data_IF_191943234684
#
_entry.id   IF_191943234684
#
_cell.length_a   1.000
_cell.length_b   1.000
_cell.length_c   1.000
_cell.angle_alpha   90.00
_cell.angle_beta   90.00
_cell.angle_gamma   90.00
#
_symmetry.space_group_name_H-M   'P 1'
#
loop_
_entity.id
_entity.type
_entity.pdbx_description
1 polymer ?
#
# COMPACT_ATOMS: atom_id res chain seq x y z
N UNK A 1 -16.91 -11.46 34.63
CA UNK A 1 -17.60 -11.88 34.39
C UNK A 1 -16.57 -12.86 32.59
N UNK A 2 -16.95 -14.08 32.83
CA UNK A 2 -16.22 -15.14 31.83
C UNK A 2 -16.42 -14.67 30.24
N UNK A 3 -15.45 -14.44 29.90
CA UNK A 3 -15.43 -14.55 28.02
C UNK A 3 -15.67 -15.72 28.11
N UNK A 4 -16.94 -15.66 26.78
CA UNK A 4 -17.20 -16.91 26.26
C UNK A 4 -16.46 -17.07 25.14
N UNK A 5 -14.95 -17.68 24.95
CA UNK A 5 -14.37 -17.41 23.56
C UNK A 5 -15.17 -18.35 23.12
N UNK A 6 -16.09 -17.57 21.93
CA UNK A 6 -16.83 -18.64 20.98
C UNK A 6 -15.50 -19.18 20.08
N UNK A 7 -15.75 -20.37 20.12
CA UNK A 7 -14.86 -21.13 19.54
C UNK A 7 -14.51 -20.97 17.62
N UNK A 8 -13.81 -20.40 17.02
CA UNK A 8 -13.51 -20.41 15.72
C UNK A 8 -14.71 -21.70 14.91
N UNK A 9 -15.22 -20.39 13.99
CA UNK A 9 -15.98 -21.57 12.94
C UNK A 9 -14.95 -22.21 11.75
N UNK A 10 -13.74 -21.78 11.52
CA UNK A 10 -12.27 -21.97 10.88
C UNK A 10 -11.28 -22.31 11.55
N UNK A 11 -11.13 -23.89 11.40
CA UNK A 11 -9.86 -24.35 11.63
C UNK A 11 -8.59 -23.34 11.32
N UNK A 12 -7.59 -23.60 12.06
CA UNK A 12 -5.97 -23.22 11.60
C UNK A 12 -5.95 -23.71 10.25
N UNK A 13 -6.11 -24.78 10.37
CA UNK A 13 -5.56 -25.67 8.50
C UNK A 13 -6.23 -25.02 7.43
N UNK A 14 -7.75 -25.06 8.04
CA UNK A 14 -8.53 -24.08 7.03
C UNK A 14 -8.13 -23.19 6.84
N UNK A 15 -7.52 -22.05 7.66
CA UNK A 15 -7.37 -21.17 7.57
C UNK A 15 -6.22 -21.02 6.42
N UNK A 16 -4.73 -21.82 6.87
CA UNK A 16 -3.53 -22.02 5.86
C UNK A 16 -4.38 -22.44 4.68
N UNK A 17 -4.95 -23.03 4.28
CA UNK A 17 -5.11 -23.52 2.58
C UNK A 17 -6.07 -21.91 2.16
N UNK A 18 -6.97 -21.38 2.60
CA UNK A 18 -7.18 -19.98 2.17
C UNK A 18 -6.12 -19.14 2.21
N UNK A 19 -5.01 -19.33 2.84
CA UNK A 19 -4.14 -17.95 2.89
C UNK A 19 -2.97 -18.61 1.94
N UNK A 20 -2.91 -19.70 1.23
CA UNK A 20 -1.65 -20.12 0.35
C UNK A 20 -3.08 -19.69 -1.49
N UNK A 21 -3.94 -20.69 -1.08
CA UNK A 21 -4.90 -20.10 -2.44
C UNK A 21 -4.46 -18.81 -2.34
N UNK A 22 -4.93 -17.58 -1.84
CA UNK A 22 -4.64 -16.29 -1.89
C UNK A 22 -3.03 -15.70 -2.54
N UNK A 23 -2.28 -16.15 -1.28
CA UNK A 23 -0.70 -16.47 -2.02
C UNK A 23 -0.71 -17.27 -3.61
N UNK A 24 -1.39 -18.03 -4.09
CA UNK A 24 -1.07 -18.76 -5.34
C UNK A 24 -1.58 -18.07 -6.75
N UNK A 25 -2.84 -17.24 -5.93
CA UNK A 25 -3.65 -16.63 -7.10
C UNK A 25 -3.21 -15.18 -7.58
N UNK A 26 -2.51 -14.41 -6.22
CA UNK A 26 -2.02 -12.75 -6.31
C UNK A 26 -0.46 -13.79 -7.58
N UNK A 27 -0.10 -14.81 -7.13
CA UNK A 27 1.06 -15.18 -7.91
C UNK A 27 0.83 -15.22 -9.25
N UNK A 28 -0.41 -16.20 -9.48
CA UNK A 28 -0.61 -16.03 -11.05
C UNK A 28 -1.10 -14.95 -11.89
N UNK A 29 -1.89 -13.60 -10.91
CA UNK A 29 -2.32 -12.64 -11.55
C UNK A 29 -0.61 -11.69 -11.73
N UNK A 30 0.15 -11.49 -10.95
CA UNK A 30 1.40 -11.59 -11.55
C UNK A 30 2.30 -11.96 -12.67
N UNK A 31 1.97 -13.19 -13.16
CA UNK A 31 2.67 -13.89 -14.64
C UNK A 31 2.11 -13.71 -15.87
N UNK A 32 0.82 -13.48 -15.49
CA UNK A 32 -0.40 -13.21 -16.47
C UNK A 32 0.08 -11.51 -17.07
N UNK A 33 0.74 -10.70 -16.21
CA UNK A 33 0.99 -9.26 -17.05
C UNK A 33 2.39 -9.29 -17.80
N UNK A 34 2.21 -9.19 -18.91
CA UNK A 34 2.98 -9.07 -19.67
C UNK A 34 4.40 -8.05 -20.26
N UNK A 35 4.01 -7.02 -19.41
CA UNK A 35 4.52 -5.54 -19.18
C UNK A 35 4.40 -4.54 -18.09
N UNK A 36 4.48 -5.13 -16.96
CA UNK A 36 4.15 -4.11 -15.73
C UNK A 36 5.01 -2.88 -15.59
N UNK A 37 5.74 -2.60 -16.58
CA UNK A 37 6.56 -1.62 -16.76
C UNK A 37 7.68 -1.46 -15.69
N UNK A 38 7.71 -0.04 -15.57
CA UNK A 38 8.76 0.57 -15.16
C UNK A 38 8.62 -0.24 -13.44
N UNK A 39 7.16 -0.54 -13.35
CA UNK A 39 6.50 -0.49 -11.66
C UNK A 39 6.91 -2.31 -10.82
N UNK A 40 7.18 -2.95 -12.28
CA UNK A 40 7.20 -4.35 -11.68
C UNK A 40 8.06 -4.39 -11.00
N UNK A 41 9.39 -3.63 -11.25
CA UNK A 41 10.10 -3.87 -9.92
C UNK A 41 9.81 -3.02 -8.55
N UNK A 42 8.89 -3.14 -8.32
CA UNK A 42 8.67 -1.63 -7.39
C UNK A 42 7.85 -2.97 -6.43
N UNK A 43 7.67 -2.99 -4.84
CA UNK A 43 7.52 -3.84 -4.42
C UNK A 43 5.80 -4.57 -4.48
N UNK A 44 5.13 -3.27 -4.52
CA UNK A 44 3.71 -3.15 -4.96
C UNK A 44 2.91 -4.09 -6.13
N UNK A 45 4.12 -4.17 -7.38
CA UNK A 45 3.62 -4.96 -7.83
C UNK A 45 3.57 -6.76 -7.60
N UNK A 46 4.44 -7.05 -6.57
CA UNK A 46 4.69 -8.41 -6.29
C UNK A 46 3.73 -9.23 -5.10
N UNK A 47 3.29 -10.18 -5.55
CA UNK A 47 2.27 -11.03 -4.76
C UNK A 47 2.95 -11.21 -3.37
N UNK A 48 4.13 -11.04 -3.22
CA UNK A 48 4.80 -11.23 -1.72
C UNK A 48 4.55 -9.66 -1.16
N UNK A 49 4.43 -8.93 -1.29
CA UNK A 49 4.29 -7.52 -0.79
C UNK A 49 3.11 -7.35 -0.81
N UNK A 50 1.71 -8.13 -1.86
CA UNK A 50 0.01 -8.08 -1.63
C UNK A 50 0.21 -9.02 -0.52
N UNK A 51 0.29 -9.97 -0.70
CA UNK A 51 0.43 -10.75 0.67
C UNK A 51 1.02 -10.66 1.93
N UNK A 52 2.25 -9.96 2.13
CA UNK A 52 2.13 -9.30 3.48
C UNK A 52 1.35 -8.32 3.61
N UNK A 53 0.77 -7.50 2.65
CA UNK A 53 -0.21 -6.23 3.55
C UNK A 53 -1.20 -7.36 3.61
N UNK A 54 -1.80 -8.09 3.25
CA UNK A 54 -3.04 -8.44 3.53
C UNK A 54 -2.71 -9.63 5.00
N UNK A 55 -1.34 -9.98 5.08
CA UNK A 55 -1.35 -10.35 6.53
C UNK A 55 -1.02 -9.44 7.66
N UNK A 56 -0.69 -8.30 7.25
CA UNK A 56 -0.87 -7.03 8.60
C UNK A 56 -2.36 -6.66 8.69
N UNK A 57 -2.95 -6.78 7.58
CA UNK A 57 -4.45 -6.17 8.08
C UNK A 57 -5.49 -6.96 8.03
N UNK A 58 -4.79 -8.40 8.29
CA UNK A 58 -5.56 -9.59 9.14
C UNK A 58 -5.64 -9.40 10.11
N UNK A 59 -4.56 -9.30 11.02
CA UNK A 59 -3.69 -9.11 12.22
C UNK A 59 -4.46 -8.05 12.88
N UNK A 60 -4.15 -6.82 12.42
CA UNK A 60 -4.95 -5.46 12.88
C UNK A 60 -6.48 -5.52 12.95
N UNK A 61 -6.97 -5.56 12.06
CA UNK A 61 -8.77 -5.69 12.46
C UNK A 61 -9.09 -6.85 12.44
N UNK A 62 -8.46 -8.08 13.00
CA UNK A 62 -8.52 -9.21 14.33
C UNK A 62 -8.94 -8.54 15.61
N UNK A 63 -7.47 -7.72 15.79
CA UNK A 63 -7.88 -6.72 16.89
C UNK A 63 -8.75 -5.83 16.95
N UNK A 64 -9.09 -5.25 16.07
CA UNK A 64 -10.36 -4.13 16.30
C UNK A 64 -11.74 -4.69 16.43
N UNK A 65 -11.86 -5.87 15.67
CA UNK A 65 -12.98 -6.72 15.52
C UNK A 65 -13.28 -7.54 17.06
N UNK A 66 -12.14 -8.09 17.67
CA UNK A 66 -12.01 -8.89 19.16
C UNK A 66 -12.46 -7.65 20.07
N UNK A 67 -11.81 -5.95 20.09
CA UNK A 67 -12.37 -5.31 21.06
C UNK A 67 -13.54 -4.21 20.66
N UNK A 68 -13.95 -4.44 19.28
CA UNK A 68 -15.32 -3.39 19.22
C UNK A 68 -16.20 -4.44 18.80
N UNK A 69 -16.36 -5.92 19.27
CA UNK A 69 -17.53 -6.58 19.38
C UNK A 69 -17.78 -7.68 18.12
N UNK A 70 -16.70 -7.05 16.66
CA UNK A 70 -17.47 -8.03 15.46
C UNK A 70 -17.27 -9.49 15.07
N UNK A 71 -17.88 -9.95 14.20
CA UNK A 71 -17.47 -11.21 14.15
C UNK A 71 -16.18 -11.70 13.57
N UNK A 72 -15.11 -11.81 14.34
CA UNK A 72 -14.32 -11.71 14.41
C UNK A 72 -13.63 -13.02 13.10
N UNK A 73 -13.66 -14.05 12.90
CA UNK A 73 -14.17 -15.15 11.75
C UNK A 73 -14.36 -14.34 10.36
N UNK A 74 -15.25 -13.31 10.42
CA UNK A 74 -15.62 -13.04 9.29
C UNK A 74 -14.48 -11.95 8.49
N UNK A 75 -14.05 -11.08 10.39
CA UNK A 75 -13.44 -10.34 9.57
C UNK A 75 -12.05 -10.70 9.14
N UNK A 76 -11.61 -11.95 9.30
CA UNK A 76 -10.44 -12.74 9.69
C UNK A 76 -10.59 -13.03 7.44
N UNK A 77 -11.58 -13.34 7.54
CA UNK A 77 -11.66 -14.22 6.27
C UNK A 77 -11.97 -13.36 5.32
N UNK A 78 -12.74 -12.08 5.37
CA UNK A 78 -12.92 -11.12 4.22
C UNK A 78 -11.42 -10.22 4.52
N UNK A 79 -10.79 -9.95 5.52
CA UNK A 79 -9.36 -9.54 5.25
C UNK A 79 -8.46 -9.89 4.24
N UNK A 80 -8.38 -11.43 4.29
CA UNK A 80 -7.50 -12.41 3.41
C UNK A 80 -8.12 -12.46 2.27
N UNK A 81 -9.52 -11.91 1.49
CA UNK A 81 -10.26 -12.30 0.33
C UNK A 81 -9.78 -10.33 -0.19
N UNK A 82 -10.06 -9.24 0.73
CA UNK A 82 -10.23 -8.00 0.01
C UNK A 82 -9.59 -7.31 -0.96
N UNK A 83 -8.08 -7.80 -1.25
CA UNK A 83 -7.36 -7.36 -2.11
C UNK A 83 -7.13 -8.52 -3.27
N UNK A 84 -7.56 -9.72 -3.57
CA UNK A 84 -7.32 -10.85 -3.97
C UNK A 84 -6.95 -10.85 -5.22
N UNK A 85 -7.85 -9.65 -6.22
CA UNK A 85 -7.90 -9.63 -7.47
C UNK A 85 -7.43 -8.22 -7.55
N UNK A 86 -6.54 -7.42 -6.85
CA UNK A 86 -5.76 -5.97 -6.93
C UNK A 86 -4.80 -5.62 -8.07
N UNK A 87 -4.22 -7.35 -8.56
CA UNK A 87 -3.42 -7.34 -9.66
C UNK A 87 -3.81 -7.37 -10.43
N UNK A 88 -5.50 -8.14 -10.98
CA UNK A 88 -5.78 -8.53 -12.12
C UNK A 88 -7.02 -7.60 -12.73
N UNK A 89 -7.84 -6.93 -11.86
CA UNK A 89 -8.75 -6.43 -11.92
C UNK A 89 -8.49 -4.53 -11.77
N UNK A 90 -9.34 -3.87 -12.62
CA UNK A 90 -9.32 -2.27 -12.99
C UNK A 90 -9.34 -1.96 -11.35
N UNK A 91 -9.32 -0.71 -10.53
CA UNK A 91 -9.12 -0.28 -9.13
C UNK A 91 -10.70 -0.29 -9.21
N UNK A 92 -11.76 0.16 -10.03
CA UNK A 92 -12.99 0.87 -9.71
C UNK A 92 -13.72 -0.73 -9.57
N UNK A 93 -13.24 -1.45 -9.88
CA UNK A 93 -14.13 -2.81 -9.79
C UNK A 93 -13.78 -4.10 -8.67
N UNK A 94 -12.00 -3.79 -8.38
CA UNK A 94 -11.30 -4.76 -7.46
C UNK A 94 -12.31 -5.37 -6.42
N UNK A 95 -12.88 -4.79 -5.62
CA UNK A 95 -13.53 -5.25 -4.61
C UNK A 95 -14.75 -6.51 -5.30
N UNK A 96 -15.37 -6.12 -6.20
CA UNK A 96 -16.46 -6.83 -6.29
C UNK A 96 -15.66 -7.83 -7.15
N UNK A 97 -14.55 -8.22 -7.67
CA UNK A 97 -14.01 -8.96 -8.14
C UNK A 97 -13.55 -10.02 -7.09
N UNK A 98 -13.13 -9.54 -5.99
CA UNK A 98 -12.37 -10.09 -4.91
C UNK A 98 -13.74 -10.82 -4.02
N UNK A 99 -14.79 -10.49 -3.89
CA UNK A 99 -15.85 -10.92 -3.61
C UNK A 99 -16.53 -12.23 -4.00
N UNK A 100 -16.68 -11.51 -5.52
CA UNK A 100 -16.97 -12.95 -6.51
C UNK A 100 -15.58 -14.29 -6.33
N UNK A 101 -14.26 -14.00 -6.23
CA UNK A 101 -13.53 -15.17 -5.83
C UNK A 101 -13.82 -15.42 -4.84
N UNK A 102 -13.88 -14.97 -3.54
CA UNK A 102 -14.09 -15.17 -2.11
C UNK A 102 -15.37 -16.19 -2.32
N UNK A 103 -16.26 -15.60 -2.96
CA UNK A 103 -17.82 -16.29 -2.75
C UNK A 103 -17.61 -17.75 -3.77
N UNK A 104 -16.91 -17.92 -4.81
CA UNK A 104 -16.42 -19.27 -5.49
C UNK A 104 -15.75 -19.91 -4.46
N UNK A 105 -14.63 -19.43 -4.08
CA UNK A 105 -13.74 -20.51 -3.43
C UNK A 105 -14.26 -20.68 -1.88
N UNK A 106 -15.23 -20.08 -0.81
CA UNK A 106 -15.89 -20.71 0.08
C UNK A 106 -17.10 -21.95 0.01
N UNK A 107 -17.59 -21.35 -1.27
CA UNK A 107 -18.68 -22.82 -1.68
C UNK A 107 -18.71 -23.31 -1.97
N UNK A 108 -16.95 -23.70 -2.42
CA UNK A 108 -16.73 -24.94 -2.58
C UNK A 108 -15.67 -25.53 -1.99
N UNK A 109 -15.11 -24.89 -1.09
CA UNK A 109 -14.50 -25.58 0.25
C UNK A 109 -15.41 -25.50 1.37
N UNK A 110 -15.18 -26.55 2.24
CA UNK A 110 -15.82 -26.83 3.43
C UNK A 110 -17.68 -26.69 3.28
N UNK A 111 -18.21 -27.12 4.95
CA UNK A 111 -19.87 -26.62 4.97
C UNK A 111 -20.27 -25.29 6.02
N UNK A 112 -19.49 -24.37 5.40
CA UNK A 112 -19.49 -22.65 5.69
C UNK A 112 -21.33 -22.23 5.60
N UNK A 113 -21.90 -22.20 6.74
CA UNK A 113 -23.06 -21.02 6.50
C UNK A 113 -23.27 -20.17 5.63
N UNK A 114 -24.11 -20.62 4.78
CA UNK A 114 -24.31 -19.44 3.44
C UNK A 114 -24.39 -17.69 4.26
N UNK A 115 -24.96 -18.01 5.57
CA UNK A 115 -24.87 -16.32 6.36
C UNK A 115 -23.58 -15.83 6.33
N UNK A 116 -22.32 -16.46 6.79
CA UNK A 116 -20.78 -16.34 6.75
C UNK A 116 -20.47 -16.09 5.67
N UNK A 117 -20.53 -16.92 4.74
CA UNK A 117 -20.48 -16.63 2.94
C UNK A 117 -20.61 -15.51 2.83
N UNK A 118 -21.99 -14.87 2.79
CA UNK A 118 -22.93 -13.73 2.53
C UNK A 118 -22.32 -12.66 3.21
N UNK A 119 -21.79 -12.50 4.43
CA UNK A 119 -21.35 -11.39 5.35
C UNK A 119 -19.81 -11.07 4.90
N UNK A 120 -19.12 -12.37 4.82
CA UNK A 120 -17.57 -12.27 4.19
C UNK A 120 -17.25 -11.23 2.88
N UNK A 121 -18.63 -11.83 2.34
CA UNK A 121 -18.37 -11.55 0.37
C UNK A 121 -19.04 -10.19 0.84
N UNK A 122 -20.05 -9.35 1.61
CA UNK A 122 -20.12 -8.53 1.31
C UNK A 122 -19.42 -7.04 1.73
N UNK A 123 -18.75 -7.74 2.99
CA UNK A 123 -17.55 -7.03 3.77
C UNK A 123 -16.16 -6.70 2.54
N UNK A 124 -16.04 -8.09 1.96
CA UNK A 124 -15.28 -8.05 0.91
C UNK A 124 -15.57 -6.79 -0.36
N UNK A 125 -16.51 -6.89 -0.88
CA UNK A 125 -17.21 -6.36 -1.93
C UNK A 125 -17.39 -4.31 -1.42
N UNK A 126 -17.82 -4.10 0.21
CA UNK A 126 -17.87 -3.28 0.79
C UNK A 126 -16.18 -2.31 1.08
N UNK A 127 -15.20 -3.06 1.09
CA UNK A 127 -14.03 -2.67 1.91
C UNK A 127 -13.77 -0.96 0.74
N UNK A 128 -14.05 -0.98 -0.16
CA UNK A 128 -13.84 -0.01 -0.90
C UNK A 128 -14.59 1.51 -0.94
N UNK A 129 -15.60 1.08 0.43
CA UNK A 129 -16.51 1.87 0.41
C UNK A 129 -16.19 3.47 1.11
N UNK A 130 -16.27 4.69 0.48
CA UNK A 130 -15.78 6.08 1.09
C UNK A 130 -16.66 6.69 2.06
N UNK A 131 -18.04 6.37 2.21
CA UNK A 131 -18.70 7.41 3.07
C UNK A 131 -18.47 6.97 4.61
N UNK A 132 -19.73 7.46 5.50
CA UNK A 132 -19.44 7.14 6.85
C UNK A 132 -19.15 5.39 7.04
N UNK A 133 -18.27 5.29 7.79
CA UNK A 133 -17.97 4.21 8.52
C UNK A 133 -18.99 3.45 9.73
N UNK A 134 -19.84 4.51 10.05
CA UNK A 134 -21.09 4.25 10.98
C UNK A 134 -22.16 3.00 10.03
N UNK A 135 -22.04 3.74 8.84
CA UNK A 135 -23.01 3.40 7.70
C UNK A 135 -23.15 1.52 7.18
N UNK A 136 -21.96 0.90 7.60
CA UNK A 136 -21.28 -0.33 7.41
C UNK A 136 -21.42 -1.36 8.24
N UNK A 137 -21.32 -2.86 8.05
CA UNK A 137 -21.29 -3.57 9.25
C UNK A 137 -20.03 -3.45 10.25
N UNK A 138 -20.19 -3.70 11.32
CA UNK A 138 -18.82 -3.97 12.47
C UNK A 138 -17.71 -4.58 11.75
N UNK A 139 -17.85 -5.32 10.86
CA UNK A 139 -17.24 -6.53 10.31
C UNK A 139 -16.50 -6.06 9.07
N UNK A 140 -17.27 -4.88 8.33
CA UNK A 140 -16.88 -3.94 7.11
C UNK A 140 -15.69 -2.79 7.16
N UNK A 141 -16.39 -2.04 8.71
CA UNK A 141 -15.81 -0.63 9.83
C UNK A 141 -14.14 -1.59 9.49
N UNK A 142 -14.30 -2.53 10.39
CA UNK A 142 -13.06 -3.15 10.90
C UNK A 142 -11.91 -3.75 10.18
N UNK A 143 -12.49 -4.06 9.05
CA UNK A 143 -11.53 -4.44 7.52
C UNK A 143 -10.93 -2.81 6.92
N UNK A 144 -12.33 -2.12 6.98
CA UNK A 144 -11.91 -0.58 6.25
C UNK A 144 -10.30 0.00 7.32
N UNK A 145 -10.97 0.18 8.17
CA UNK A 145 -9.76 0.75 9.33
C UNK A 145 -8.39 0.03 9.58
N UNK A 146 -8.35 -1.22 9.64
CA UNK A 146 -7.03 -2.24 9.20
C UNK A 146 -6.52 -2.01 7.89
N UNK A 147 -7.05 -2.08 7.10
CA UNK A 147 -6.24 -0.88 5.87
C UNK A 147 -5.62 -0.07 5.75
N UNK A 148 -6.43 0.87 6.31
CA UNK A 148 -6.26 2.40 6.46
C UNK A 148 -5.03 2.41 7.41
N UNK A 149 -5.24 2.11 8.38
CA UNK A 149 -3.83 1.34 9.43
C UNK A 149 -2.63 1.10 8.71
N UNK A 150 -2.75 0.09 8.20
CA UNK A 150 -1.66 -0.80 7.62
C UNK A 150 -0.50 0.27 6.63
N UNK A 151 -1.06 1.53 6.14
CA UNK A 151 -0.60 2.53 5.08
C UNK A 151 0.20 3.71 5.88
N UNK A 152 0.14 3.62 7.52
CA UNK A 152 0.35 4.66 7.89
C UNK A 152 1.34 4.13 9.10
N UNK A 153 2.12 4.86 10.11
CA UNK A 153 2.77 4.56 10.77
C UNK A 153 4.21 3.94 10.38
N UNK A 154 5.23 3.36 11.45
CA UNK A 154 6.54 2.79 10.65
C UNK A 154 6.45 2.15 9.28
N UNK A 155 5.44 1.31 9.05
CA UNK A 155 5.35 0.62 7.69
C UNK A 155 4.96 1.82 6.61
N UNK A 156 3.99 2.74 6.76
CA UNK A 156 3.91 3.65 5.81
C UNK A 156 5.31 4.56 5.90
N UNK A 157 5.61 4.87 6.64
CA UNK A 157 7.39 5.48 6.61
C UNK A 157 8.34 4.35 5.51
N UNK A 158 8.56 3.17 6.13
CA UNK A 158 8.98 2.45 5.24
C UNK A 158 8.99 2.52 3.73
N UNK A 159 7.69 2.32 3.27
CA UNK A 159 7.21 2.21 2.40
C UNK A 159 7.29 3.72 1.24
N UNK A 160 7.03 4.63 1.87
CA UNK A 160 7.47 6.11 0.97
C UNK A 160 8.40 6.29 1.25
N UNK A 161 9.60 5.54 1.89
CA UNK A 161 11.39 5.89 1.41
C UNK A 161 11.75 4.83 0.37
N UNK A 162 10.91 3.72 -0.04
CA UNK A 162 11.13 2.82 -1.12
C UNK A 162 10.59 3.69 -2.32
N UNK A 163 9.72 4.54 -1.92
CA UNK A 163 8.84 5.30 -3.30
C UNK A 163 9.98 6.39 -3.82
N UNK A 164 10.40 6.82 -2.82
CA UNK A 164 11.40 8.00 -2.83
C UNK A 164 13.01 7.42 -3.15
N UNK A 165 13.57 6.40 -3.65
CA UNK A 165 14.29 5.93 -4.30
C UNK A 165 13.59 5.47 -5.98
N UNK A 166 12.44 5.13 -6.07
CA UNK A 166 11.78 4.86 -7.14
C UNK A 166 11.99 5.84 -8.37
N UNK A 167 11.43 7.21 -7.32
CA UNK A 167 10.93 8.87 -7.64
C UNK A 167 12.49 9.62 -8.01
N UNK A 168 13.97 8.43 -7.90
CA UNK A 168 15.02 9.41 -7.75
C UNK A 168 15.40 10.45 -6.69
N UNK A 169 14.34 10.60 -5.75
CA UNK A 169 14.61 11.68 -4.58
C UNK A 169 16.00 11.34 -4.00
N UNK A 170 16.45 12.35 -3.43
CA UNK A 170 18.04 12.66 -2.21
C UNK A 170 17.04 12.20 -1.41
N UNK A 171 18.18 11.80 -0.45
CA UNK A 171 17.76 10.98 0.96
C UNK A 171 17.44 12.36 1.61
N UNK A 172 17.86 13.86 1.07
CA UNK A 172 17.37 14.67 1.52
C UNK A 172 15.78 15.24 2.04
N UNK A 173 15.46 14.73 1.02
CA UNK A 173 13.73 14.74 0.67
C UNK A 173 12.83 13.84 1.35
N UNK A 174 13.72 13.26 2.74
CA UNK A 174 13.12 12.13 3.17
C UNK A 174 12.00 12.57 5.01
N UNK A 175 12.67 14.09 5.18
CA UNK A 175 11.65 14.18 6.49
C UNK A 175 10.45 14.71 5.43
N UNK A 176 10.36 15.57 4.35
CA UNK A 176 9.26 16.41 3.68
C UNK A 176 8.07 14.93 3.26
N UNK A 177 8.89 13.64 2.43
CA UNK A 177 7.96 12.68 2.06
C UNK A 177 7.56 11.40 3.64
N UNK A 178 8.26 11.78 4.48
CA UNK A 178 7.85 11.13 5.85
C UNK A 178 6.79 11.78 6.53
N UNK A 179 6.48 13.61 6.33
CA UNK A 179 5.20 13.98 6.36
C UNK A 179 4.38 13.80 5.95
N UNK A 180 3.81 13.44 4.76
CA UNK A 180 3.47 13.36 3.63
C UNK A 180 2.40 11.50 4.35
N UNK A 181 3.01 10.62 5.42
CA UNK A 181 2.74 9.78 6.01
C UNK A 181 1.68 10.22 6.92
N UNK A 182 2.65 11.61 7.75
CA UNK A 182 1.83 12.04 8.35
C UNK A 182 0.32 12.23 8.30
N UNK A 183 0.55 12.99 7.03
CA UNK A 183 -0.66 14.06 6.48
C UNK A 183 -1.74 13.19 6.18
N UNK A 184 -1.30 11.97 6.00
CA UNK A 184 -2.20 10.61 5.23
C UNK A 184 -2.68 10.21 6.45
N UNK A 185 -2.27 9.73 7.29
CA UNK A 185 -2.68 9.89 8.95
C UNK A 185 -3.42 10.62 9.70
N UNK A 186 -3.31 11.94 9.34
CA UNK A 186 -4.51 12.82 10.04
C UNK A 186 -5.44 12.31 8.83
N UNK A 187 -5.55 12.34 7.65
CA UNK A 187 -6.69 12.24 6.99
C UNK A 187 -7.62 11.11 7.49
N UNK A 188 -6.42 9.49 7.91
CA UNK A 188 -7.73 8.52 8.44
C UNK A 188 -7.79 8.60 9.08
N UNK A 189 -7.33 9.21 10.20
CA UNK A 189 -8.18 10.00 11.69
C UNK A 189 -9.29 10.49 11.56
N UNK A 190 -9.80 11.19 10.08
CA UNK A 190 -11.13 11.61 10.13
C UNK A 190 -12.13 10.56 9.78
N UNK A 191 -11.54 9.26 9.04
CA UNK A 191 -12.21 8.22 8.56
C UNK A 191 -12.71 7.21 9.45
N UNK A 192 -11.69 7.06 10.86
CA UNK A 192 -12.16 6.42 11.35
C UNK A 192 -12.76 6.37 12.66
N UNK A 193 -13.87 5.11 12.85
CA UNK A 193 -14.90 5.51 13.63
C UNK A 193 -14.41 4.40 14.86
N UNK A 194 -13.92 3.38 15.36
CA UNK A 194 -13.65 3.09 16.34
C UNK A 194 -12.68 3.63 17.38
N UNK A 195 -13.04 3.04 18.56
CA UNK A 195 -11.82 3.37 19.84
C UNK A 195 -10.75 2.88 19.56
N UNK A 196 -10.88 1.71 19.01
CA UNK A 196 -9.50 0.59 19.09
C UNK A 196 -8.80 1.24 17.92
N UNK A 197 -9.43 1.80 16.72
CA UNK A 197 -8.34 1.90 15.16
C UNK A 197 -7.79 3.26 15.76
N UNK A 198 -8.60 4.18 16.38
CA UNK A 198 -7.71 5.74 17.20
C UNK A 198 -7.10 5.57 17.81
N UNK A 199 -6.95 4.32 18.64
CA UNK A 199 -5.48 4.37 19.50
C UNK A 199 -4.42 3.61 18.48
N UNK A 200 -4.65 2.81 17.90
CA UNK A 200 -3.53 2.32 16.87
C UNK A 200 -3.01 3.69 16.26
N UNK A 201 -4.20 3.99 15.44
CA UNK A 201 -3.54 5.35 14.47
C UNK A 201 -3.24 6.44 15.62
N UNK A 202 -2.85 6.89 16.70
CA UNK A 202 -2.19 7.83 17.27
C UNK A 202 -1.01 7.00 17.23
N UNK A 203 -0.79 5.83 18.21
CA UNK A 203 0.39 5.23 18.48
C UNK A 203 1.11 5.93 17.21
N UNK A 204 0.84 4.91 16.08
CA UNK A 204 1.61 4.78 14.65
C UNK A 204 2.12 5.94 14.28
N UNK A 205 0.75 7.31 14.35
CA UNK A 205 1.65 8.79 13.93
C UNK A 205 2.32 9.30 14.74
N UNK A 206 2.66 8.93 16.39
CA UNK A 206 3.92 9.56 17.00
C UNK A 206 5.29 8.98 16.77
N UNK A 207 5.23 7.48 16.04
CA UNK A 207 6.21 6.88 15.49
C UNK A 207 6.89 7.68 14.60
N UNK A 208 5.47 8.16 13.62
CA UNK A 208 6.18 8.49 11.92
C UNK A 208 6.76 10.43 12.05
N UNK A 209 6.21 11.04 13.23
CA UNK A 209 6.38 12.50 13.91
C UNK A 209 7.71 12.22 14.77
N UNK A 210 8.43 11.91 15.44
CA UNK A 210 9.29 11.53 16.28
C UNK A 210 10.69 10.72 15.08
N UNK A 211 10.36 9.86 14.08
CA UNK A 211 11.17 10.01 12.93
C UNK A 211 11.76 10.88 11.67
N UNK A 212 10.77 11.48 11.48
CA UNK A 212 10.43 12.77 11.17
C UNK A 212 11.62 13.88 11.51
N UNK A 213 11.30 13.92 13.05
CA UNK A 213 12.35 14.35 14.14
C UNK A 213 13.22 14.41 13.69
N UNK A 214 13.78 13.07 13.82
CA UNK A 214 14.81 12.57 14.25
C UNK A 214 16.00 12.84 12.65
N UNK A 215 14.64 12.79 11.64
CA UNK A 215 16.09 13.41 10.71
C UNK A 215 16.64 14.42 10.03
N UNK A 216 15.52 15.35 10.68
CA UNK A 216 15.61 16.72 10.59
C UNK A 216 16.92 16.82 11.66
N UNK A 217 16.79 16.46 12.96
CA UNK A 217 17.79 17.16 13.68
C UNK A 217 19.45 16.18 13.42
N UNK A 218 19.57 15.21 12.90
CA UNK A 218 20.72 14.47 12.68
C UNK A 218 21.21 14.92 10.89
N UNK A 219 20.48 15.31 10.05
CA UNK A 219 20.36 16.11 8.78
C UNK A 219 20.27 17.80 8.52
N UNK A 220 21.14 18.19 8.85
CA UNK A 220 21.23 20.02 8.28
C UNK A 220 20.32 20.29 7.08
N UNK A 221 20.54 19.40 6.12
CA UNK A 221 20.17 20.13 4.82
C UNK A 221 18.44 19.75 5.24
N UNK A 222 17.91 18.55 5.92
CA UNK A 222 16.64 18.77 6.35
C UNK A 222 15.73 19.11 6.73
N UNK A 223 16.41 20.00 8.07
CA UNK A 223 15.95 21.13 8.52
C UNK A 223 15.23 22.41 8.10
N UNK A 224 14.21 22.38 8.67
CA UNK A 224 13.19 23.67 7.83
C UNK A 224 13.97 25.10 8.30
N UNK A 225 14.86 25.09 9.28
CA UNK A 225 15.27 26.42 9.76
C UNK A 225 16.35 26.89 8.60
N UNK A 226 17.11 26.15 8.03
CA UNK A 226 17.61 26.88 7.61
C UNK A 226 18.29 25.84 5.91
N UNK A 227 17.95 26.48 4.86
CA UNK A 227 18.26 25.29 3.59
C UNK A 227 19.46 25.86 3.22
N UNK A 228 20.77 24.77 3.63
CA UNK A 228 21.94 24.89 3.26
C UNK A 228 21.76 24.88 1.91
N UNK A 229 22.19 25.57 1.08
CA UNK A 229 22.19 25.69 -0.74
C UNK A 229 23.81 25.57 -0.68
N UNK A 230 23.81 23.86 -0.95
CA UNK A 230 24.83 23.82 -1.67
C UNK A 230 24.93 23.56 -3.05
N UNK A 231 26.05 24.31 -3.60
CA UNK A 231 25.97 24.86 -4.96
C UNK A 231 27.15 23.49 -5.34
N UNK A 232 27.10 22.73 -5.72
CA UNK A 232 28.26 21.80 -6.55
C UNK A 232 29.16 22.67 -7.49
N UNK A 233 30.62 21.89 -6.85
CA UNK A 233 31.83 22.94 -7.95
C UNK A 233 31.68 22.21 -9.01
N UNK A 234 31.10 23.11 -10.16
CA UNK A 234 31.15 22.16 -11.42
C UNK A 234 32.48 21.71 -12.07
N UNK A 235 33.62 21.76 -11.61
CA UNK A 235 34.61 21.27 -11.41
C UNK A 235 35.02 19.66 -10.47
N UNK A 236 33.93 19.29 -9.98
CA UNK A 236 34.38 17.96 -9.31
C UNK A 236 33.92 17.24 -10.13
N UNK A 237 32.97 17.27 -10.56
CA UNK A 237 32.29 16.38 -11.48
C UNK A 237 33.22 15.82 -12.64
N UNK A 238 34.59 16.62 -12.94
CA UNK A 238 35.20 16.59 -14.38
C UNK A 238 36.29 15.49 -13.98
N UNK A 239 36.68 16.00 -12.42
CA UNK A 239 37.61 14.81 -12.16
C UNK A 239 37.58 13.40 -12.35
N UNK A 240 36.21 13.27 -12.32
CA UNK A 240 35.64 11.59 -12.02
C UNK A 240 36.00 11.12 -13.39
N UNK A 241 35.73 11.67 -14.43
CA UNK A 241 35.35 11.73 -15.57
C UNK A 241 37.12 11.66 -16.74
N UNK A 242 37.82 12.13 -16.13
CA UNK A 242 38.98 12.07 -16.85
C UNK A 242 40.20 11.63 -15.84
N UNK A 243 39.84 11.66 -14.87
CA UNK A 243 40.71 10.39 -13.79
C UNK A 243 41.75 9.27 -14.55
N UNK A 244 42.92 9.85 -14.92
CA UNK A 244 43.83 8.72 -15.48
C UNK A 244 44.60 7.31 -14.42
N UNK A 245 43.52 6.60 -14.12
CA UNK A 245 44.15 5.23 -13.25
C UNK A 245 44.81 4.79 -14.49
N UNK A 246 46.05 4.63 -14.78
CA UNK A 246 46.90 4.14 -15.20
C UNK A 246 47.30 2.83 -14.71
N UNK A 247 46.29 2.17 -15.68
CA UNK A 247 46.63 0.32 -14.89
C UNK A 247 47.69 -0.16 -16.10
N UNK A 248 48.69 -0.58 -15.42
CA UNK A 248 49.54 -1.21 -16.62
C UNK A 248 49.32 -2.69 -16.90
N UNK A 249 48.94 -2.85 -18.23
CA UNK A 249 48.42 -4.18 -18.47
C UNK A 249 49.66 -4.99 -18.42
N UNK A 250 48.85 -6.65 -17.92
CA UNK A 250 49.48 -7.51 -18.05
C UNK A 250 48.77 -8.65 -19.02
N UNK A 251 49.18 -9.13 -19.61
CA UNK A 251 48.40 -9.55 -20.50
C UNK A 251 48.22 -11.14 -20.34
N UNK A 252 47.16 -11.62 -20.79
CA UNK A 252 47.08 -12.73 -21.29
C UNK A 252 45.83 -13.05 -22.53
N UNK A 253 46.15 -13.34 -23.68
CA UNK A 253 44.73 -13.79 -24.36
C UNK A 253 44.12 -14.70 -24.42
N UNK A 254 42.75 -14.95 -24.52
CA UNK A 254 42.53 -16.09 -25.72
C UNK A 254 40.92 -15.86 -26.03
N UNK A 255 40.05 -16.17 -27.52
CA UNK A 255 39.06 -14.88 -28.63
C UNK A 255 38.23 -15.99 -28.65
N UNK A 256 37.30 -15.67 -29.12
CA UNK A 256 36.17 -15.79 -29.29
C UNK A 256 34.64 -15.55 -28.79
N UNK A 257 33.78 -14.97 -29.07
CA UNK A 257 32.93 -14.88 -30.40
C UNK A 257 32.18 -13.50 -30.84
N UNK A 258 32.01 -13.29 -32.30
CA UNK A 258 31.29 -12.60 -33.07
C UNK A 258 29.76 -12.46 -32.29
N UNK A 259 29.26 -11.45 -32.22
CA UNK A 259 27.98 -11.30 -33.17
C UNK A 259 27.94 -9.46 -32.85
N UNK A 260 27.95 -8.93 -34.08
CA UNK A 260 27.44 -7.92 -34.59
C UNK A 260 25.95 -7.58 -34.47
N UNK A 261 25.42 -6.73 -34.10
CA UNK A 261 24.19 -5.55 -34.92
C UNK A 261 24.46 -4.51 -34.30
N UNK A 262 24.12 -3.83 -34.97
CA UNK A 262 23.77 -1.98 -35.00
C UNK A 262 22.14 -2.06 -35.10
N UNK A 263 21.76 -1.15 -34.07
CA UNK A 263 20.49 -0.05 -34.82
C UNK A 263 20.20 0.68 -33.27
N UNK A 264 20.57 1.97 -32.77
CA UNK A 264 19.46 3.08 -33.77
C UNK A 264 18.29 3.34 -32.93
N UNK A 265 18.32 3.67 -31.37
CA UNK A 265 17.32 4.20 -30.54
C UNK A 265 16.45 5.46 -31.69
N UNK A 266 15.65 5.31 -32.16
CA UNK A 266 14.81 5.96 -32.30
C UNK A 266 13.71 6.11 -31.53
N UNK A 267 13.58 7.49 -30.88
CA UNK A 267 12.87 8.37 -30.11
C UNK A 267 11.63 8.34 -30.66
N UNK A 268 10.56 7.29 -30.01
CA UNK A 268 8.79 7.42 -30.26
C UNK A 268 8.24 7.56 -28.85
N UNK A 269 7.80 8.72 -28.82
CA UNK A 269 6.88 9.34 -27.50
C UNK A 269 5.47 8.50 -27.91
N UNK A 270 5.26 6.93 -26.91
CA UNK A 270 4.05 6.66 -26.47
C UNK A 270 4.01 7.16 -25.04
N UNK A 271 2.98 7.81 -24.65
CA UNK A 271 1.91 8.17 -23.82
C UNK A 271 2.11 6.94 -22.79
N UNK A 272 2.58 6.86 -21.73
CA UNK A 272 2.89 5.69 -20.82
C UNK A 272 1.54 6.54 -19.81
N UNK A 273 0.52 5.65 -19.61
CA UNK A 273 -0.89 5.40 -18.56
C UNK A 273 0.17 5.44 -16.86
N UNK A 274 -0.01 6.61 -16.56
CA UNK A 274 0.37 6.71 -15.10
C UNK A 274 -1.06 6.20 -14.30
N UNK A 275 -0.70 4.72 -14.17
CA UNK A 275 -1.19 4.38 -13.08
C UNK A 275 -0.60 5.01 -11.55
N UNK A 276 -0.97 6.24 -11.02
CA UNK A 276 -0.51 7.45 -10.09
C UNK A 276 -1.76 6.53 -9.27
N UNK A 277 -1.11 5.69 -8.21
CA UNK A 277 -1.78 5.84 -6.30
C UNK A 277 -2.00 6.82 -6.25
N UNK A 278 -2.88 7.61 -6.95
CA UNK A 278 -3.69 8.59 -6.17
C UNK A 278 -5.04 8.79 -5.89
N UNK A 279 -4.78 8.41 -4.51
CA UNK A 279 -5.66 9.27 -3.90
C UNK A 279 -5.80 10.50 -3.75
N UNK A 280 -7.00 10.57 -4.66
CA UNK A 280 -6.91 12.24 -5.37
C UNK A 280 -7.70 13.13 -4.00
N UNK A 281 -6.68 13.76 -3.69
CA UNK A 281 -7.16 14.77 -3.11
C UNK A 281 -8.10 15.79 -3.78
N UNK A 282 -9.58 15.74 -3.17
CA UNK A 282 -10.58 16.21 -3.92
C UNK A 282 -11.26 17.10 -2.94
N UNK A 283 -10.98 17.79 -2.68
CA UNK A 283 -11.81 19.01 -1.73
C UNK A 283 -10.84 20.28 -1.01
N UNK A 284 -10.64 21.45 -2.17
CA UNK A 284 -10.74 22.48 -1.71
C UNK A 284 -11.88 23.64 -2.54
N UNK A 285 -12.55 23.54 -0.82
CA UNK A 285 -13.96 24.65 -0.77
C UNK A 285 -13.17 25.98 -1.35
N UNK A 286 -13.64 26.37 -2.69
CA UNK A 286 -13.94 27.87 -3.02
C UNK A 286 -15.38 27.98 -3.41
N UNK A 287 -16.42 28.20 -2.83
CA UNK A 287 -17.21 29.62 -2.65
C UNK A 287 -18.47 29.51 -1.82
N UNK A 288 -18.44 30.89 -0.86
CA UNK A 288 -20.30 31.15 -0.45
C UNK A 288 -19.56 32.91 -0.36
N UNK A 289 -20.52 33.63 -0.21
CA UNK A 289 -21.86 33.45 -0.37
C UNK A 289 -22.61 34.35 -1.49
N UNK A 290 -24.07 34.28 -1.61
CA UNK A 290 -24.80 34.81 -2.01
C UNK A 290 -26.50 34.47 -2.16
N UNK A 291 -27.01 34.39 -0.79
CA UNK A 291 -28.50 34.84 -0.65
C UNK A 291 -29.03 34.93 -1.90
N UNK A 292 -31.07 34.35 -1.89
CA UNK A 292 -31.82 34.77 -1.80
C UNK A 292 -33.22 34.15 -2.89
N UNK A 293 -34.30 33.89 -2.56
CA UNK A 293 -35.66 33.37 -3.30
C UNK A 293 -36.38 32.55 -3.80
N UNK A 294 -37.10 31.67 -3.44
CA UNK A 294 -38.34 31.57 -2.79
C UNK A 294 -38.91 31.26 -4.42
N UNK A 295 -40.02 30.67 -4.20
CA UNK A 295 -41.17 29.74 -4.84
C UNK A 295 -41.43 28.86 -6.23
N UNK A 296 -41.83 27.34 -6.10
CA UNK A 296 -42.49 26.68 -6.81
C UNK A 296 -41.97 25.66 -8.05
#
# INVERSE_FOLDING_TARGET
MGVKIKESAISDAEFERMQQFVYDYLAASVEAEDDGGRMRWYPWHSAEYRFNHIQNVIEIATTIADREGAAVDVVRVSALFHDISKLEADQEVHAEEGARVAREYLQTHGDLPQSFINEVCQSVADHSYQGPLTDVSLETQSLIEADILDKIGANGTALILLRMGYESRSHTDAAEMVDRVLERGRNAKDRIASDTAESIAHQRLKRVKWFREWLESEVPAMSTAEKLTFTPDPEADDRITHGNIGVTAGTNADPDDSHTDSDSDSNSDTEIKTDTDTDTDSNINTNSPVDTHITD
#
